data_IF_562837787823
#
_entry.id   IF_562837787823
#
_cell.length_a   1.000
_cell.length_b   1.000
_cell.length_c   1.000
_cell.angle_alpha   90.00
_cell.angle_beta   90.00
_cell.angle_gamma   90.00
#
_symmetry.space_group_name_H-M   'P 1'
#
loop_
_entity.id
_entity.type
_entity.pdbx_description
1 polymer ?
#
# COMPACT_ATOMS: atom_id res chain seq x y z
N UNK A 1 -15.98 -16.24 10.57
CA UNK A 1 -16.26 -16.00 8.62
C UNK A 1 -14.70 -16.69 8.28
N UNK A 2 -13.66 -16.33 8.00
CA UNK A 2 -12.36 -17.04 7.91
C UNK A 2 -12.90 -18.59 8.08
N UNK A 3 -13.06 -19.35 9.01
CA UNK A 3 -13.18 -20.91 9.29
C UNK A 3 -14.23 -21.40 7.97
N UNK A 4 -15.58 -20.97 8.39
CA UNK A 4 -16.46 -20.82 7.15
C UNK A 4 -16.22 -20.71 5.98
N UNK A 5 -15.15 -19.94 5.54
CA UNK A 5 -14.81 -19.91 3.92
C UNK A 5 -13.39 -21.12 3.91
N UNK A 6 -12.94 -21.48 4.89
CA UNK A 6 -11.80 -22.62 4.92
C UNK A 6 -12.56 -23.91 4.45
N UNK A 7 -13.96 -24.01 5.14
CA UNK A 7 -14.60 -25.23 5.17
C UNK A 7 -15.47 -25.42 3.78
N UNK A 8 -15.77 -24.17 3.01
CA UNK A 8 -16.41 -24.22 1.66
C UNK A 8 -15.32 -24.33 0.79
N UNK A 9 -15.09 -25.79 0.24
CA UNK A 9 -14.20 -25.99 -0.68
C UNK A 9 -14.22 -25.75 -2.21
N UNK A 10 -15.14 -24.62 -2.78
CA UNK A 10 -15.13 -24.08 -3.85
C UNK A 10 -15.47 -22.68 -3.40
N UNK A 11 -14.40 -21.80 -2.87
CA UNK A 11 -14.32 -20.37 -2.60
C UNK A 11 -13.47 -20.49 -3.97
N UNK A 12 -14.07 -19.85 -5.06
CA UNK A 12 -12.42 -19.16 -6.54
C UNK A 12 -11.04 -18.03 -5.29
N UNK A 13 -10.17 -18.48 -6.11
CA UNK A 13 -9.55 -17.41 -5.24
C UNK A 13 -9.24 -15.99 -4.93
N UNK A 14 -10.18 -15.33 -6.18
CA UNK A 14 -10.40 -14.40 -6.20
C UNK A 14 -11.03 -13.56 -4.94
N UNK A 15 -12.03 -14.05 -4.41
CA UNK A 15 -12.76 -14.56 -3.01
C UNK A 15 -12.00 -14.08 -1.58
N UNK A 16 -10.71 -14.65 -2.03
CA UNK A 16 -9.77 -15.09 -0.52
C UNK A 16 -9.09 -13.49 -1.26
N UNK A 17 -8.52 -13.24 -2.76
CA UNK A 17 -7.92 -11.82 -2.51
C UNK A 17 -8.50 -10.70 -2.26
N UNK A 18 -10.01 -11.01 -2.61
CA UNK A 18 -10.31 -9.31 -2.46
C UNK A 18 -10.50 -9.25 -0.76
N UNK A 19 -10.74 -10.31 0.02
CA UNK A 19 -10.76 -10.31 1.45
C UNK A 19 -9.67 -10.22 1.91
N UNK A 20 -8.57 -10.23 1.44
CA UNK A 20 -7.29 -10.20 2.06
C UNK A 20 -6.87 -8.66 1.91
N UNK A 21 -7.60 -7.93 0.77
CA UNK A 21 -7.25 -6.77 0.10
C UNK A 21 -7.71 -5.91 0.95
N UNK A 22 -9.16 -6.01 1.34
CA UNK A 22 -9.90 -5.58 2.10
C UNK A 22 -9.75 -5.62 3.73
N UNK A 23 -9.14 -6.84 4.26
CA UNK A 23 -8.84 -6.88 5.51
C UNK A 23 -7.28 -6.33 5.71
N UNK A 24 -6.37 -6.28 4.61
CA UNK A 24 -5.05 -5.19 4.51
C UNK A 24 -5.33 -3.86 4.90
N UNK A 25 -6.52 -3.40 3.81
CA UNK A 25 -6.78 -1.83 4.12
C UNK A 25 -7.63 -1.65 5.56
N UNK A 26 -8.46 -2.38 5.86
CA UNK A 26 -9.07 -2.13 6.94
C UNK A 26 -8.11 -2.73 8.10
N UNK A 27 -6.87 -3.06 8.09
CA UNK A 27 -5.71 -3.52 9.19
C UNK A 27 -3.99 -2.97 8.98
N UNK A 28 -4.40 -2.50 8.15
CA UNK A 28 -2.92 -1.04 7.77
C UNK A 28 -2.73 -0.71 9.10
N UNK A 29 -3.35 -0.84 10.52
CA UNK A 29 -3.18 -0.14 11.85
C UNK A 29 -2.18 -0.75 12.87
N UNK A 30 -2.00 -2.17 12.35
CA UNK A 30 -0.65 -3.11 12.99
C UNK A 30 0.63 -3.02 12.54
N UNK A 31 1.65 -3.18 13.82
CA UNK A 31 2.43 -3.65 13.56
C UNK A 31 3.41 -4.60 13.16
N UNK A 32 2.75 -4.91 11.96
CA UNK A 32 2.95 -6.01 10.96
C UNK A 32 1.48 -7.07 10.87
N UNK A 33 1.39 -7.66 9.44
CA UNK A 33 0.44 -8.31 9.58
C UNK A 33 -0.72 -9.11 10.74
N UNK A 34 -1.84 -8.70 10.56
CA UNK A 34 -2.24 -9.72 11.73
C UNK A 34 -2.47 -10.92 11.74
N UNK A 35 -2.84 -12.22 12.55
CA UNK A 35 -3.18 -13.01 12.46
C UNK A 35 -4.13 -13.61 11.47
N UNK A 36 -5.07 -12.78 10.70
CA UNK A 36 -6.12 -12.87 9.99
C UNK A 36 -5.63 -12.46 8.41
N UNK A 37 -4.54 -11.09 8.78
CA UNK A 37 -4.41 -10.85 7.43
C UNK A 37 -3.46 -12.15 6.90
N UNK A 38 -2.59 -12.88 7.78
CA UNK A 38 -2.02 -13.90 7.17
C UNK A 38 -2.54 -15.01 7.13
N UNK A 39 -3.44 -15.53 7.35
CA UNK A 39 -4.93 -16.36 7.64
C UNK A 39 -5.45 -16.30 6.61
N UNK A 40 -5.51 -15.39 5.16
CA UNK A 40 -6.16 -14.90 4.52
C UNK A 40 -4.88 -14.82 3.13
N UNK A 41 -3.59 -14.53 3.51
CA UNK A 41 -2.52 -14.76 2.57
C UNK A 41 -2.24 -16.39 2.17
N UNK A 42 -2.65 -17.47 3.05
CA UNK A 42 -2.22 -18.54 3.17
C UNK A 42 -3.38 -19.33 2.46
N UNK A 43 -4.77 -18.69 2.71
CA UNK A 43 -6.06 -19.20 1.97
C UNK A 43 -5.84 -19.06 0.24
N UNK A 44 -5.64 -17.70 0.24
CA UNK A 44 -5.59 -17.21 -1.15
C UNK A 44 -4.42 -18.05 -1.95
N UNK A 45 -3.01 -18.65 -1.35
CA UNK A 45 -2.06 -19.42 -1.54
C UNK A 45 -3.11 -20.81 -2.33
N UNK A 46 -3.43 -21.41 -1.03
CA UNK A 46 -3.89 -22.37 -0.94
C UNK A 46 -4.97 -22.94 -1.82
N UNK A 47 -6.04 -21.84 -2.00
CA UNK A 47 -6.66 -21.83 -3.28
C UNK A 47 -6.44 -21.76 -4.89
N UNK A 48 -5.32 -21.14 -4.94
CA UNK A 48 -4.45 -20.97 -6.15
C UNK A 48 -3.78 -22.13 -6.63
N UNK A 49 -3.44 -22.98 -5.61
CA UNK A 49 -2.51 -24.19 -5.83
C UNK A 49 -3.49 -25.12 -6.13
N UNK A 50 -4.44 -24.96 -5.42
CA UNK A 50 -5.68 -26.14 -5.69
C UNK A 50 -6.45 -25.94 -7.18
N UNK A 51 -6.27 -24.76 -7.52
CA UNK A 51 -6.91 -24.27 -8.94
C UNK A 51 -6.40 -24.66 -10.20
N UNK A 52 -4.71 -24.16 -9.89
CA UNK A 52 -3.76 -24.27 -11.08
C UNK A 52 -2.60 -24.89 -10.33
N UNK A 53 -2.39 -26.14 -9.91
CA UNK A 53 -1.41 -26.77 -9.74
C UNK A 53 0.14 -26.65 -10.29
N UNK A 54 -0.18 -26.39 -11.86
CA UNK A 54 1.40 -26.46 -12.47
C UNK A 54 1.48 -25.20 -12.74
N UNK A 55 0.74 -24.43 -12.41
CA UNK A 55 0.57 -22.96 -12.37
C UNK A 55 1.84 -21.86 -11.75
N UNK A 56 2.34 -21.79 -12.63
CA UNK A 56 3.35 -20.61 -11.91
C UNK A 56 2.96 -18.91 -12.36
N UNK A 57 3.87 -17.93 -11.90
CA UNK A 57 3.99 -16.55 -12.05
C UNK A 57 4.56 -16.21 -13.15
N UNK A 58 3.94 -15.65 -14.13
CA UNK A 58 4.02 -15.13 -15.01
C UNK A 58 4.70 -14.18 -15.40
N UNK A 59 5.97 -13.35 -14.63
CA UNK A 59 6.80 -12.98 -14.25
C UNK A 59 7.67 -13.17 -13.51
N UNK A 60 8.38 -13.97 -12.56
CA UNK A 60 8.97 -14.44 -12.43
C UNK A 60 9.27 -16.50 -12.25
N UNK A 61 8.37 -16.93 -13.21
CA UNK A 61 8.62 -18.19 -13.70
C UNK A 61 8.88 -19.03 -12.74
N UNK A 62 8.50 -18.79 -11.17
CA UNK A 62 7.97 -19.56 -10.07
C UNK A 62 6.98 -19.94 -10.01
N UNK A 63 6.54 -21.75 -9.60
CA UNK A 63 5.33 -22.01 -9.57
C UNK A 63 4.73 -21.68 -8.07
N UNK A 64 3.47 -21.74 -7.77
CA UNK A 64 2.76 -21.50 -6.98
C UNK A 64 3.20 -22.41 -5.71
N UNK A 65 3.26 -21.72 -4.48
CA UNK A 65 3.57 -22.36 -3.25
C UNK A 65 2.99 -22.20 -1.94
N UNK A 66 2.29 -22.79 -1.45
CA UNK A 66 1.28 -22.74 -0.33
C UNK A 66 2.24 -21.33 0.94
N UNK A 67 3.50 -20.95 0.37
CA UNK A 67 3.82 -20.09 1.44
C UNK A 67 3.71 -18.92 0.70
N UNK A 68 3.31 -18.54 -0.64
CA UNK A 68 3.39 -16.93 -1.52
C UNK A 68 2.36 -16.50 -0.81
N UNK A 69 3.03 -14.96 -0.76
CA UNK A 69 2.27 -14.13 -0.87
C UNK A 69 1.78 -13.41 -2.13
N UNK A 70 0.25 -13.94 -2.84
CA UNK A 70 -0.10 -13.88 -3.65
C UNK A 70 -1.37 -12.67 -3.94
N UNK A 71 -1.49 -12.07 -5.31
CA UNK A 71 -2.40 -11.12 -5.57
C UNK A 71 -3.12 -12.01 -7.21
N UNK A 72 -4.60 -11.72 -6.91
CA UNK A 72 -5.86 -11.98 -7.64
C UNK A 72 -5.78 -11.25 -8.57
N UNK A 73 -5.96 -10.75 -9.51
CA UNK A 73 -6.39 -9.69 -10.54
C UNK A 73 -7.91 -9.91 -10.84
N UNK A 74 -8.69 -8.62 -11.26
CA UNK A 74 -9.98 -8.67 -12.06
C UNK A 74 -10.26 -9.53 -13.03
N UNK A 75 -9.60 -9.96 -14.07
CA UNK A 75 -8.91 -10.84 -15.02
C UNK A 75 -8.83 -11.92 -14.42
N UNK A 76 -8.75 -12.75 -13.02
CA UNK A 76 -8.78 -13.64 -12.83
C UNK A 76 -6.83 -14.16 -12.37
N UNK A 77 -6.14 -13.54 -13.34
CA UNK A 77 -4.83 -13.79 -13.51
C UNK A 77 -4.14 -13.52 -11.99
N UNK A 78 -3.19 -14.09 -11.98
CA UNK A 78 -2.24 -14.74 -10.22
C UNK A 78 -1.01 -14.05 -10.76
N UNK A 79 -0.56 -13.32 -9.78
CA UNK A 79 0.89 -12.84 -9.78
C UNK A 79 1.24 -12.64 -8.16
N UNK A 80 2.65 -13.14 -7.90
CA UNK A 80 3.17 -12.77 -6.58
C UNK A 80 3.16 -11.19 -6.31
N UNK A 81 3.33 -11.24 -5.03
CA UNK A 81 3.02 -9.61 -4.53
C UNK A 81 4.06 -8.75 -4.98
N UNK A 82 5.21 -9.38 -5.00
CA UNK A 82 6.51 -9.05 -5.10
C UNK A 82 6.80 -8.87 -6.84
N UNK A 83 6.32 -9.29 -7.44
CA UNK A 83 6.15 -9.42 -8.77
C UNK A 83 5.34 -8.68 -9.82
N UNK A 84 4.30 -8.51 -8.81
CA UNK A 84 3.69 -7.17 -9.09
C UNK A 84 3.78 -6.07 -8.64
N UNK A 85 4.52 -5.67 -7.60
CA UNK A 85 5.06 -4.71 -7.14
C UNK A 85 6.38 -4.07 -8.19
N UNK A 86 7.43 -4.98 -8.43
CA UNK A 86 8.46 -4.49 -8.98
C UNK A 86 7.64 -4.16 -10.62
N UNK A 87 6.42 -5.21 -11.32
CA UNK A 87 5.98 -4.43 -12.63
C UNK A 87 5.58 -3.12 -12.15
N UNK A 88 4.52 -2.60 -11.21
CA UNK A 88 4.27 -1.48 -11.39
C UNK A 88 5.39 -0.31 -11.07
N UNK A 89 6.19 -0.36 -10.18
CA UNK A 89 7.19 0.16 -9.85
C UNK A 89 8.55 0.67 -11.16
N UNK A 90 8.31 -0.07 -12.27
CA UNK A 90 9.05 0.02 -13.43
C UNK A 90 9.00 1.20 -13.68
N UNK A 91 10.21 1.83 -14.12
CA UNK A 91 10.12 3.43 -15.15
C UNK A 91 9.94 3.12 -16.59
N UNK A 92 9.51 1.68 -16.82
CA UNK A 92 8.82 1.75 -17.95
C UNK A 92 7.23 1.22 -17.90
N UNK A 93 6.66 1.36 -16.58
CA UNK A 93 5.29 1.01 -16.16
C UNK A 93 4.31 1.73 -17.22
N UNK A 94 4.55 2.79 -17.17
CA UNK A 94 3.91 3.92 -17.79
C UNK A 94 2.84 3.71 -18.80
N UNK A 95 3.23 2.66 -19.67
CA UNK A 95 2.07 2.00 -21.24
C UNK A 95 1.16 1.01 -20.18
N UNK A 96 1.66 0.42 -18.93
CA UNK A 96 0.96 -0.87 -18.46
C UNK A 96 0.30 -0.35 -17.36
N UNK A 97 -0.02 0.73 -16.84
CA UNK A 97 -0.68 1.54 -15.85
C UNK A 97 -2.10 0.94 -15.80
N UNK A 98 -2.69 0.06 -14.82
CA UNK A 98 -4.04 -0.04 -14.83
C UNK A 98 -4.09 -1.73 -15.69
N UNK A 99 -3.20 -2.28 -16.85
CA UNK A 99 -3.74 -3.04 -17.35
C UNK A 99 -2.86 -4.65 -17.05
N UNK A 100 -3.62 -5.92 -16.96
CA UNK A 100 -3.01 -6.86 -16.70
C UNK A 100 -1.91 -7.45 -17.91
N UNK A 101 -0.70 -7.94 -17.52
CA UNK A 101 0.51 -8.59 -18.25
C UNK A 101 0.01 -9.49 -18.89
N UNK A 102 -0.93 -10.60 -18.73
CA UNK A 102 -1.39 -11.79 -19.17
C UNK A 102 -2.00 -11.70 -20.49
N UNK A 103 -3.55 -11.15 -19.80
CA UNK A 103 -4.38 -10.61 -21.06
C UNK A 103 -5.12 -9.36 -21.32
N UNK A 104 -4.11 -8.35 -20.57
CA UNK A 104 -4.14 -7.03 -21.27
C UNK A 104 -5.70 -6.20 -20.99
N UNK A 105 -6.15 -7.50 -20.17
CA UNK A 105 -6.91 -6.80 -19.75
C UNK A 105 -6.82 -4.84 -19.00
N UNK A 106 -7.75 -4.27 -18.45
CA UNK A 106 -7.85 -3.02 -17.91
C UNK A 106 -8.01 -3.70 -16.59
N UNK A 107 -7.28 -3.34 -15.42
CA UNK A 107 -7.83 -3.93 -13.83
C UNK A 107 -7.61 -2.61 -13.16
N UNK A 108 -7.63 -1.42 -13.47
CA UNK A 108 -7.82 -0.28 -12.99
C UNK A 108 -6.94 -0.21 -11.42
N UNK A 109 -5.75 -0.73 -11.35
CA UNK A 109 -4.90 -1.29 -10.44
C UNK A 109 -4.23 0.30 -10.21
N UNK A 110 -3.85 1.11 -11.24
CA UNK A 110 -3.05 2.01 -10.96
C UNK A 110 -3.65 3.27 -9.74
N UNK A 111 -4.65 3.45 -9.76
CA UNK A 111 -5.20 4.27 -8.37
C UNK A 111 -5.17 3.72 -7.21
N UNK A 112 -5.37 2.62 -7.02
CA UNK A 112 -5.72 1.54 -6.41
C UNK A 112 -4.07 1.52 -5.24
N UNK A 113 -3.27 1.20 -6.38
CA UNK A 113 -1.75 0.76 -6.01
C UNK A 113 -1.17 1.94 -5.62
N UNK A 114 -1.20 3.16 -6.24
CA UNK A 114 -0.87 4.41 -5.92
C UNK A 114 -1.17 4.91 -4.19
N UNK A 115 -2.70 4.89 -4.33
CA UNK A 115 -3.41 4.64 -2.74
C UNK A 115 -2.87 4.52 -1.48
N UNK A 116 -2.17 2.67 -1.98
CA UNK A 116 -1.67 1.87 -0.89
C UNK A 116 -0.86 2.52 -0.87
N UNK A 117 0.21 2.59 -1.97
CA UNK A 117 1.95 3.72 -1.69
C UNK A 117 2.24 4.46 -1.19
N UNK A 118 0.77 5.82 -0.98
CA UNK A 118 0.58 6.98 -0.55
C UNK A 118 0.81 6.85 1.16
N UNK A 119 -0.58 6.10 1.48
CA UNK A 119 -0.21 5.52 2.65
C UNK A 119 0.35 4.97 3.52
N UNK A 120 1.27 4.08 3.04
CA UNK A 120 2.80 3.44 3.10
C UNK A 120 3.66 4.40 3.76
N UNK A 121 3.78 4.94 2.99
CA UNK A 121 4.67 6.46 2.55
C UNK A 121 4.64 7.13 3.34
N UNK A 122 3.40 8.03 3.55
CA UNK A 122 3.23 8.65 4.90
C UNK A 122 3.38 8.27 6.45
N UNK A 123 2.42 6.70 6.59
CA UNK A 123 2.87 6.40 7.72
C UNK A 123 4.42 5.83 8.30
N UNK A 124 5.08 5.53 7.26
CA UNK A 124 6.54 5.63 7.67
C UNK A 124 7.37 6.93 7.81
N UNK A 125 6.82 7.70 7.04
CA UNK A 125 7.31 9.48 7.60
C UNK A 125 6.66 9.62 8.49
N UNK A 126 5.05 9.79 8.69
CA UNK A 126 4.85 9.69 10.15
C UNK A 126 5.12 9.90 11.46
N UNK A 127 6.13 8.09 11.09
CA UNK A 127 6.85 7.29 12.33
C UNK A 127 7.78 7.78 12.36
N UNK A 128 8.84 8.21 11.39
CA UNK A 128 10.15 8.87 11.26
C UNK A 128 9.72 10.35 12.02
N UNK A 129 8.84 11.41 11.71
CA UNK A 129 8.97 12.35 12.06
C UNK A 129 8.04 12.77 13.75
N UNK A 130 7.65 11.44 14.24
CA UNK A 130 7.31 11.47 15.77
C UNK A 130 8.50 10.94 16.19
N UNK A 131 9.49 9.85 15.98
CA UNK A 131 10.73 9.68 16.54
C UNK A 131 11.52 10.94 16.65
N UNK A 132 11.45 11.49 15.41
CA UNK A 132 12.29 12.66 15.80
C UNK A 132 12.08 13.43 16.99
N UNK A 133 10.83 13.83 16.83
CA UNK A 133 10.20 14.74 18.15
C UNK A 133 10.50 14.63 18.92
N UNK A 134 10.39 12.95 19.34
CA UNK A 134 10.49 12.39 20.90
C UNK A 134 12.12 12.61 20.70
N UNK A 135 12.90 12.49 20.15
CA UNK A 135 14.47 12.71 19.93
C UNK A 135 15.04 14.29 20.48
N UNK A 136 13.76 15.03 20.54
CA UNK A 136 14.16 16.49 20.40
C UNK A 136 14.43 16.83 19.25
N UNK A 137 14.82 16.66 18.21
CA UNK A 137 15.01 16.93 16.78
C UNK A 137 13.70 17.59 16.35
N UNK A 138 13.89 18.28 14.88
CA UNK A 138 13.17 19.05 14.13
C UNK A 138 13.09 19.03 12.56
N UNK A 139 11.81 18.42 11.73
CA UNK A 139 12.02 18.88 10.56
C UNK A 139 11.57 20.52 10.32
N UNK A 140 12.12 20.59 9.18
CA UNK A 140 11.78 22.53 9.10
C UNK A 140 10.52 22.28 7.94
N UNK A 141 9.69 22.80 7.43
CA UNK A 141 8.89 23.40 6.36
C UNK A 141 8.93 22.67 5.37
N UNK A 142 10.26 23.45 4.97
CA UNK A 142 10.83 22.92 3.61
C UNK A 142 11.47 21.70 3.18
N UNK A 143 11.91 20.88 4.54
CA UNK A 143 11.88 20.16 4.10
C UNK A 143 11.30 18.85 4.14
N UNK A 144 9.73 18.97 4.99
CA UNK A 144 8.50 18.10 5.11
C UNK A 144 7.99 18.33 3.29
N UNK A 145 8.12 19.64 3.16
CA UNK A 145 7.19 20.11 1.99
C UNK A 145 8.14 19.49 0.65
N UNK A 146 9.63 19.54 0.43
CA UNK A 146 10.25 18.82 -0.33
C UNK A 146 10.05 16.92 -0.20
N UNK A 147 9.95 16.70 1.20
CA UNK A 147 9.44 15.32 0.91
C UNK A 147 7.88 14.64 0.34
N UNK A 148 7.45 15.67 1.08
CA UNK A 148 5.88 15.46 0.26
C UNK A 148 5.99 15.71 -1.30
N UNK A 149 6.49 16.44 -2.06
CA UNK A 149 6.64 16.57 -3.36
C UNK A 149 7.28 15.37 -3.89
N UNK A 150 8.53 14.51 -3.23
CA UNK A 150 9.22 13.54 -3.93
C UNK A 150 8.16 12.09 -4.10
N UNK A 151 7.33 12.12 -2.70
CA UNK A 151 6.31 11.39 -2.82
C UNK A 151 5.10 11.62 -3.71
N UNK A 152 4.59 12.12 -3.98
CA UNK A 152 3.80 12.83 -5.05
C UNK A 152 4.29 12.95 -6.79
N UNK A 153 5.39 13.10 -7.30
CA UNK A 153 5.92 12.92 -8.26
C UNK A 153 5.90 11.38 -8.52
N UNK A 154 6.98 10.84 -7.33
CA UNK A 154 7.51 9.25 -7.82
C UNK A 154 5.89 8.22 -7.50
N UNK A 155 4.93 8.68 -6.75
CA UNK A 155 3.69 8.19 -7.06
C UNK A 155 2.57 8.57 -8.15
N UNK A 156 2.86 9.71 -8.59
CA UNK A 156 1.89 10.24 -9.76
C UNK A 156 0.12 10.77 -8.84
N UNK A 157 0.54 11.06 -7.51
CA UNK A 157 -0.62 12.15 -6.71
C UNK A 157 -0.24 13.47 -6.93
N UNK A 158 -1.52 14.04 -6.35
CA UNK A 158 -1.17 15.57 -6.02
C UNK A 158 0.03 15.84 -4.61
N UNK A 159 0.41 16.84 -4.47
CA UNK A 159 1.08 17.31 -3.44
C UNK A 159 -0.12 17.61 -2.60
N UNK A 160 -1.08 18.33 -2.77
CA UNK A 160 -2.09 18.59 -1.51
C UNK A 160 -2.34 16.48 -0.59
N UNK A 161 -3.00 15.72 -1.67
CA UNK A 161 -3.27 14.48 -1.31
C UNK A 161 -2.29 13.97 -0.18
N UNK A 162 -0.57 14.16 -0.87
CA UNK A 162 0.07 13.38 0.23
C UNK A 162 0.14 14.18 1.10
N UNK A 163 -0.10 15.43 1.08
CA UNK A 163 0.14 16.11 2.52
C UNK A 163 -1.08 15.85 4.01
N UNK A 164 -2.08 16.29 2.74
CA UNK A 164 -3.22 15.55 3.57
C UNK A 164 -3.42 13.96 4.21
N UNK A 165 -2.97 13.15 3.51
CA UNK A 165 -2.69 11.70 4.04
C UNK A 165 -1.45 11.41 5.13
N UNK A 166 -0.59 12.51 5.16
CA UNK A 166 0.07 12.10 6.14
C UNK A 166 0.00 13.18 7.42
N UNK A 167 -0.58 13.88 7.34
CA UNK A 167 -1.53 14.82 8.59
C UNK A 167 -2.27 13.64 8.99
N UNK A 168 -3.09 13.18 8.25
CA UNK A 168 -3.77 11.92 9.04
C UNK A 168 -3.08 10.95 10.15
N UNK A 169 -1.78 10.04 8.95
CA UNK A 169 -0.77 9.84 9.48
C UNK A 169 -0.16 10.29 10.98
N UNK A 170 0.40 11.01 11.17
CA UNK A 170 0.53 11.95 11.93
C UNK A 170 -0.04 11.99 13.31
N UNK A 171 -1.69 12.55 12.68
CA UNK A 171 -2.71 12.23 13.76
C UNK A 171 -2.40 11.00 14.51
N UNK A 172 -2.86 9.77 13.52
CA UNK A 172 -3.07 8.60 14.41
C UNK A 172 -1.60 8.26 15.31
N UNK A 173 -0.34 8.14 15.03
CA UNK A 173 0.77 8.07 15.50
C UNK A 173 1.71 9.02 16.53
N UNK A 174 1.18 10.47 16.43
CA UNK A 174 1.31 10.98 17.71
C UNK A 174 0.61 11.16 18.87
N UNK A 175 -0.69 10.02 19.07
CA UNK A 175 -1.21 9.69 20.13
C UNK A 175 -0.66 10.07 21.38
N UNK A 176 0.70 9.29 21.26
CA UNK A 176 1.39 9.45 22.93
C UNK A 176 2.50 10.64 22.74
N UNK A 177 2.66 11.48 21.96
CA UNK A 177 3.12 12.95 22.25
C UNK A 177 2.84 13.80 23.07
N UNK A 178 3.09 14.13 24.08
CA UNK A 178 2.83 15.51 24.56
C UNK A 178 2.34 16.43 23.68
N UNK A 179 1.43 17.13 24.13
CA UNK A 179 0.34 18.03 23.27
C UNK A 179 1.15 19.18 22.39
N UNK A 180 2.10 19.83 23.31
CA UNK A 180 3.03 21.24 22.28
C UNK A 180 3.24 20.44 21.45
N UNK A 181 4.19 19.11 21.52
CA UNK A 181 4.93 18.23 20.26
C UNK A 181 4.11 18.29 19.26
N UNK A 182 2.83 17.82 19.70
CA UNK A 182 1.87 17.46 18.35
C UNK A 182 1.46 18.68 18.09
N UNK A 183 1.08 19.70 18.46
CA UNK A 183 0.99 21.00 18.04
C UNK A 183 1.71 21.56 16.99
N UNK A 184 2.98 21.43 17.82
CA UNK A 184 4.28 21.86 16.68
C UNK A 184 4.27 20.88 15.54
N UNK A 185 4.11 19.77 15.34
CA UNK A 185 4.01 18.46 14.33
C UNK A 185 2.53 19.41 13.45
N UNK A 186 1.61 19.75 13.46
CA UNK A 186 0.66 20.02 13.11
C UNK A 186 0.58 21.72 12.58
N UNK A 187 1.25 22.37 13.42
CA UNK A 187 1.66 23.78 12.39
C UNK A 187 2.51 23.34 11.54
N UNK A 188 3.60 22.31 11.58
CA UNK A 188 4.58 22.06 10.55
C UNK A 188 3.94 22.05 9.29
N UNK A 189 2.81 21.04 9.42
CA UNK A 189 2.18 20.26 8.32
C UNK A 189 1.44 21.41 7.47
N UNK A 190 0.57 22.38 8.12
CA UNK A 190 0.04 23.26 7.83
C UNK A 190 1.12 24.82 7.25
N UNK A 191 1.91 24.82 7.73
CA UNK A 191 3.06 25.96 7.08
C UNK A 191 3.07 25.33 5.94
N UNK A 192 3.59 23.77 5.74
CA UNK A 192 4.33 22.85 5.00
C UNK A 192 2.92 22.85 3.85
N UNK A 193 1.73 23.58 3.89
CA UNK A 193 0.84 23.67 2.29
C UNK A 193 0.91 24.64 1.76
N UNK A 194 1.38 26.22 2.74
CA UNK A 194 1.11 27.21 1.94
C UNK A 194 2.86 27.64 1.42
N UNK A 195 3.62 27.13 1.60
CA UNK A 195 4.80 26.35 0.86
C UNK A 195 4.76 26.12 -1.14
N UNK A 196 3.64 25.59 -1.37
CA UNK A 196 3.36 24.92 -2.43
C UNK A 196 2.10 24.94 -3.02
N UNK A 197 1.31 25.90 -3.74
CA UNK A 197 0.32 25.90 -4.66
C UNK A 197 0.51 24.97 -5.85
N UNK A 198 0.44 23.99 -6.31
CA UNK A 198 0.73 23.04 -7.57
C UNK A 198 0.99 24.33 -8.54
N UNK A 199 2.23 24.09 -8.86
CA UNK A 199 3.08 24.86 -10.34
C UNK A 199 3.07 23.58 -11.22
N UNK A 200 1.74 22.66 -11.85
CA UNK A 200 2.12 21.44 -12.38
C UNK A 200 2.53 22.30 -13.56
N UNK A 201 3.92 22.35 -13.94
CA UNK A 201 4.33 22.65 -15.57
C UNK A 201 3.87 21.46 -16.08
#
# INVERSE_FOLDING_TARGET
MLQRLKDAHEVPPRFYSVLQRTVSVACVHKDGPSSELQSLIAATAAAVCRCDPEGSCPICLARWTPEDSLIVLSCDHVLHVDCFWKVIMSSGAETLRGCCRICTQRSHWGPVARGNFRCMLCSAAAAALVRQCEAGGGLTCEELAEYCRRIAKEIGVTYTATLQELAKEIRKKGTKLPVAEMAKLERLVSSAAEVSPDRIS
#
